data_IF_081342739977
#
_entry.id   IF_081342739977
#
_cell.length_a   1.000
_cell.length_b   1.000
_cell.length_c   1.000
_cell.angle_alpha   90.00
_cell.angle_beta   90.00
_cell.angle_gamma   90.00
#
_symmetry.space_group_name_H-M   'P 1'
#
loop_
_entity.id
_entity.type
_entity.pdbx_description
1 polymer ?
#
# COMPACT_ATOMS: atom_id res chain seq x y z
N UNK A 1 9.29 0.19 -13.68
CA UNK A 1 10.67 0.68 -12.20
C UNK A 1 9.96 -0.01 -10.43
N UNK A 2 10.94 -0.70 -9.80
CA UNK A 2 10.53 -0.46 -8.41
C UNK A 2 11.47 0.42 -7.51
N UNK A 3 10.77 0.90 -6.51
CA UNK A 3 11.69 2.07 -5.42
C UNK A 3 10.56 1.55 -4.21
N UNK A 4 11.62 1.80 -3.26
CA UNK A 4 11.56 1.63 -1.95
C UNK A 4 11.48 2.21 -0.78
N UNK A 5 10.95 3.60 -0.60
CA UNK A 5 11.36 4.79 0.14
C UNK A 5 11.55 3.69 2.15
N UNK A 6 13.23 4.15 2.38
CA UNK A 6 13.29 3.71 3.61
C UNK A 6 13.76 4.64 4.57
N UNK A 7 13.39 4.71 6.31
CA UNK A 7 14.15 5.75 6.83
C UNK A 7 13.63 5.81 8.15
N UNK A 8 14.29 6.46 9.15
CA UNK A 8 13.46 6.78 10.68
C UNK A 8 12.18 7.54 10.48
N UNK A 9 11.48 7.15 12.03
CA UNK A 9 10.17 7.59 12.11
C UNK A 9 10.22 9.47 11.88
N UNK A 10 9.58 10.12 10.84
CA UNK A 10 9.75 11.78 11.64
C UNK A 10 10.68 11.90 10.12
N UNK A 11 10.84 11.37 9.04
CA UNK A 11 12.56 12.13 8.06
C UNK A 11 11.64 12.16 6.95
N UNK A 12 9.95 12.39 6.56
CA UNK A 12 9.73 12.65 5.71
C UNK A 12 9.25 11.63 4.07
N UNK A 13 9.47 10.34 4.89
CA UNK A 13 9.42 8.70 4.04
C UNK A 13 8.26 9.02 2.75
N UNK A 14 6.99 9.52 3.61
CA UNK A 14 5.88 9.12 2.69
C UNK A 14 5.51 10.72 2.55
N UNK A 15 6.06 11.41 2.66
CA UNK A 15 5.92 13.08 1.66
C UNK A 15 6.19 13.16 0.36
N UNK A 16 7.82 11.92 0.42
CA UNK A 16 8.89 11.60 -0.62
C UNK A 16 8.19 10.80 -1.35
N UNK A 17 7.89 9.63 -1.22
CA UNK A 17 7.17 8.87 -1.62
C UNK A 17 5.75 9.28 -2.28
N UNK A 18 4.60 9.94 -1.63
CA UNK A 18 3.52 10.21 -2.22
C UNK A 18 4.03 11.54 -3.12
N UNK A 19 5.00 12.47 -3.12
CA UNK A 19 5.47 13.38 -4.03
C UNK A 19 5.62 12.52 -5.68
N UNK A 20 7.01 11.71 -5.35
CA UNK A 20 7.85 10.94 -5.85
C UNK A 20 6.44 10.12 -7.08
N UNK A 21 5.15 9.32 -6.46
CA UNK A 21 4.59 8.57 -7.12
C UNK A 21 3.69 9.85 -8.25
N UNK A 22 3.06 11.11 -7.27
CA UNK A 22 2.36 12.11 -8.03
C UNK A 22 3.78 12.43 -9.61
N UNK A 23 4.68 12.84 -9.29
CA UNK A 23 5.34 13.20 -10.63
C UNK A 23 5.83 12.44 -11.62
N UNK A 24 5.88 11.02 -11.15
CA UNK A 24 5.92 9.63 -11.99
C UNK A 24 4.80 9.62 -13.10
N UNK A 25 3.70 10.40 -12.33
CA UNK A 25 2.14 9.59 -12.58
C UNK A 25 2.06 10.89 -13.58
N UNK A 26 2.36 11.77 -13.48
CA UNK A 26 2.27 13.49 -14.50
C UNK A 26 3.06 13.36 -15.48
N UNK A 27 4.17 12.55 -15.83
CA UNK A 27 5.57 11.82 -16.17
C UNK A 27 4.55 10.80 -17.18
N UNK A 28 3.17 10.22 -17.43
CA UNK A 28 3.05 9.48 -18.20
C UNK A 28 3.17 8.14 -17.62
N UNK A 29 3.70 7.54 -16.34
CA UNK A 29 3.86 6.71 -15.77
C UNK A 29 2.80 5.81 -15.60
N UNK A 30 2.39 4.54 -15.59
CA UNK A 30 1.64 3.38 -14.93
C UNK A 30 2.38 3.68 -13.56
N UNK A 31 1.82 4.04 -12.42
CA UNK A 31 2.19 4.27 -11.10
C UNK A 31 1.45 4.07 -9.82
N UNK A 32 1.62 2.33 -9.71
CA UNK A 32 1.31 1.64 -8.04
C UNK A 32 2.11 2.05 -7.20
N UNK A 33 1.05 2.77 -6.45
CA UNK A 33 1.95 3.25 -4.81
C UNK A 33 1.23 2.57 -3.99
N UNK A 34 2.16 1.99 -3.08
CA UNK A 34 1.96 0.85 -1.60
C UNK A 34 2.01 1.40 -0.09
N UNK A 35 1.30 1.89 0.71
CA UNK A 35 1.33 2.23 1.65
C UNK A 35 1.31 0.66 2.58
N UNK A 36 2.46 0.24 3.05
CA UNK A 36 2.50 -0.74 4.16
C UNK A 36 2.53 -0.48 5.52
N UNK A 37 2.55 1.00 5.84
CA UNK A 37 2.97 1.54 7.10
C UNK A 37 1.35 0.63 8.11
N UNK A 38 2.06 0.49 9.38
CA UNK A 38 0.58 0.20 10.23
C UNK A 38 -0.76 1.50 10.39
N UNK A 39 0.39 2.31 10.52
CA UNK A 39 -0.58 3.78 10.32
C UNK A 39 -0.58 4.53 9.13
N UNK A 40 -1.77 4.19 8.05
CA UNK A 40 -1.29 4.82 6.90
C UNK A 40 -1.67 5.78 6.66
N UNK A 41 -0.57 6.72 5.90
CA UNK A 41 -1.15 8.28 5.54
C UNK A 41 -0.33 8.78 4.37
N UNK A 42 0.04 7.79 3.25
CA UNK A 42 -0.19 7.73 2.22
C UNK A 42 -1.32 8.25 1.44
N UNK A 43 -2.06 7.74 1.68
CA UNK A 43 -3.37 8.39 0.91
C UNK A 43 -3.60 9.86 0.70
N UNK A 44 -3.66 10.37 1.84
CA UNK A 44 -3.56 11.76 2.31
C UNK A 44 -2.48 12.25 1.74
N UNK A 45 -1.34 12.03 1.58
CA UNK A 45 -0.39 12.34 1.22
C UNK A 45 -0.31 12.95 -0.66
N UNK A 46 -1.38 12.05 -0.86
CA UNK A 46 -1.59 11.74 -2.47
C UNK A 46 -2.54 12.82 -2.72
N UNK A 47 -3.32 13.67 -2.33
CA UNK A 47 -4.32 14.02 -2.18
C UNK A 47 -6.10 13.58 -1.95
N UNK A 48 -5.80 12.42 -1.70
CA UNK A 48 -6.89 11.74 -1.05
C UNK A 48 -7.73 12.46 -0.17
N UNK A 49 -8.88 13.27 0.18
CA UNK A 49 -9.35 13.55 0.79
C UNK A 49 -9.62 12.85 2.09
N UNK A 50 -9.60 13.08 3.36
CA UNK A 50 -9.31 12.55 4.88
C UNK A 50 -10.57 11.41 4.59
N UNK A 51 -12.32 11.74 4.57
CA UNK A 51 -13.39 10.68 4.19
C UNK A 51 -12.83 9.81 3.25
N UNK A 52 -12.94 9.54 2.47
CA UNK A 52 -12.77 8.73 1.39
C UNK A 52 -11.33 7.82 2.17
N UNK A 53 -10.11 8.48 2.50
CA UNK A 53 -8.96 8.18 2.80
C UNK A 53 -9.46 6.96 4.26
N UNK A 54 -10.02 7.37 5.00
CA UNK A 54 -10.82 6.79 6.16
C UNK A 54 -11.62 4.90 5.23
N UNK A 55 -12.10 5.27 4.61
CA UNK A 55 -13.08 4.31 3.87
C UNK A 55 -12.54 2.93 2.91
N UNK A 56 -10.74 3.48 2.58
CA UNK A 56 -9.95 2.79 2.11
C UNK A 56 -9.97 1.17 2.52
N UNK A 57 -10.17 0.34 1.78
CA UNK A 57 -9.84 -1.77 2.08
C UNK A 57 -8.59 -1.31 1.89
N UNK A 58 -8.13 -2.00 2.69
CA UNK A 58 -6.73 -2.74 2.75
C UNK A 58 -7.05 -4.10 2.33
N UNK A 59 -5.63 -4.70 1.37
CA UNK A 59 -5.23 -5.91 1.18
C UNK A 59 -4.63 -6.69 2.56
N UNK A 60 -6.14 -7.51 2.84
CA UNK A 60 -5.61 -8.76 3.88
C UNK A 60 -4.67 -9.99 3.85
N UNK A 61 -3.53 -9.69 4.66
CA UNK A 61 -2.39 -10.33 5.14
C UNK A 61 -2.84 -11.75 4.71
N UNK A 62 -3.88 -12.39 4.65
CA UNK A 62 -4.36 -13.85 5.05
C UNK A 62 -4.02 -14.25 3.35
N UNK A 63 -4.38 -13.50 2.31
CA UNK A 63 -3.44 -13.83 1.66
C UNK A 63 -2.02 -14.57 0.82
N UNK A 64 -1.21 -14.10 1.89
CA UNK A 64 -0.20 -14.23 2.16
C UNK A 64 0.54 -16.05 2.81
N UNK A 65 0.88 -16.95 2.14
CA UNK A 65 1.82 -18.17 2.65
C UNK A 65 2.84 -18.37 2.54
N UNK A 66 3.30 -19.12 3.91
CA UNK A 66 4.93 -19.54 3.67
C UNK A 66 4.63 -20.31 2.95
N UNK A 67 5.86 -20.97 2.13
CA UNK A 67 6.36 -21.24 1.02
C UNK A 67 7.76 -21.76 1.28
N UNK A 68 8.42 -23.33 1.23
CA UNK A 68 9.36 -23.63 1.58
C UNK A 68 9.46 -24.49 0.48
N UNK A 69 10.52 -24.13 -0.36
CA UNK A 69 11.26 -24.53 -1.60
C UNK A 69 12.43 -26.42 -1.33
N UNK A 70 12.58 -27.06 -2.31
CA UNK A 70 13.20 -28.02 -2.10
C UNK A 70 14.28 -28.05 -1.44
N UNK A 71 14.73 -26.70 -1.67
CA UNK A 71 16.13 -26.50 -0.76
C UNK A 71 16.42 -25.74 1.29
N UNK A 72 15.07 -25.95 1.19
CA UNK A 72 14.71 -25.33 2.26
C UNK A 72 14.32 -23.89 2.36
N UNK A 73 14.48 -23.03 1.40
CA UNK A 73 14.75 -21.73 1.51
C UNK A 73 13.13 -21.04 1.45
N UNK A 74 12.90 -20.09 2.88
CA UNK A 74 11.47 -19.54 3.03
C UNK A 74 11.10 -18.52 1.72
N UNK A 75 10.02 -18.49 1.00
CA UNK A 75 9.19 -17.44 0.21
C UNK A 75 7.90 -17.11 0.83
N UNK A 76 7.20 -15.75 0.50
CA UNK A 76 6.45 -15.87 1.12
C UNK A 76 5.21 -15.88 -0.55
N UNK A 77 4.37 -17.07 -0.52
CA UNK A 77 3.35 -16.96 -2.01
C UNK A 77 2.45 -16.21 -1.41
N UNK A 78 1.11 -16.07 -2.73
CA UNK A 78 0.15 -15.50 -2.60
C UNK A 78 -0.85 -16.20 -3.42
N UNK A 79 -2.15 -16.56 -2.30
CA UNK A 79 -2.78 -17.30 -2.68
C UNK A 79 -3.70 -16.42 -4.12
N UNK A 80 -3.48 -14.99 -4.15
CA UNK A 80 -4.63 -14.51 -5.24
C UNK A 80 -3.23 -13.53 -5.81
N UNK A 81 -3.49 -13.64 -7.07
CA UNK A 81 -3.02 -12.82 -8.33
C UNK A 81 -2.78 -11.31 -8.14
N UNK A 82 -1.46 -10.75 -8.53
CA UNK A 82 -1.24 -9.24 -8.00
C UNK A 82 -2.33 -8.23 -9.21
N UNK A 83 -2.51 -8.78 -10.14
CA UNK A 83 -3.61 -8.32 -10.90
C UNK A 83 -4.91 -7.90 -10.40
N UNK A 84 -5.14 -8.95 -9.84
CA UNK A 84 -6.67 -9.32 -9.29
C UNK A 84 -6.45 -8.74 -7.85
N UNK A 85 -5.51 -8.29 -6.91
CA UNK A 85 -4.94 -7.58 -5.27
C UNK A 85 -5.52 -5.99 -6.50
N UNK A 86 -4.71 -5.77 -7.75
CA UNK A 86 -5.00 -4.28 -7.95
C UNK A 86 -6.16 -4.07 -8.19
N UNK A 87 -7.13 -5.02 -9.04
CA UNK A 87 -8.66 -4.78 -9.58
C UNK A 87 -9.15 -4.77 -8.01
N UNK A 88 -9.34 -5.48 -7.23
CA UNK A 88 -10.12 -5.15 -5.91
C UNK A 88 -10.50 -4.45 -4.83
N UNK A 89 -8.38 -3.89 -4.77
CA UNK A 89 -7.94 -3.06 -3.92
C UNK A 89 -7.52 -1.49 -4.07
N UNK A 90 -7.16 -1.99 -5.46
CA UNK A 90 -6.38 -0.15 -5.69
C UNK A 90 -7.42 0.43 -5.54
N UNK A 91 -7.14 1.57 -4.73
CA UNK A 91 -7.96 3.24 -4.48
C UNK A 91 -7.29 3.89 -5.84
N UNK A 92 -7.99 4.44 -6.83
CA UNK A 92 -7.76 5.98 -7.69
C UNK A 92 -7.75 6.77 -6.98
N UNK A 93 -5.94 7.54 -7.07
CA UNK A 93 -5.71 8.47 -6.62
C UNK A 93 -5.27 9.80 -7.63
N UNK A 94 -5.44 11.24 -6.76
CA UNK A 94 -4.99 11.99 -8.10
C UNK A 94 -3.88 11.86 -8.94
N UNK A 95 -3.89 12.65 -9.87
CA UNK A 95 -2.45 12.25 -11.04
C UNK A 95 -2.61 11.10 -12.01
N UNK A 96 -3.36 10.38 -11.37
CA UNK A 96 -3.19 8.46 -12.46
C UNK A 96 -2.69 7.85 -11.43
N UNK A 97 -2.07 7.83 -10.15
CA UNK A 97 -1.90 7.18 -9.55
C UNK A 97 -2.84 6.08 -8.86
N UNK A 98 -2.24 5.24 -8.85
CA UNK A 98 -3.53 4.10 -7.94
C UNK A 98 -2.96 3.61 -6.52
N UNK A 99 -3.66 3.91 -5.83
CA UNK A 99 -3.10 3.46 -3.85
C UNK A 99 -3.49 2.12 -3.50
N UNK A 100 -2.56 1.53 -3.37
CA UNK A 100 -2.53 -0.20 -2.28
C UNK A 100 -2.30 0.61 -0.83
N UNK A 101 -3.11 -0.39 -0.09
CA UNK A 101 -3.00 -0.35 1.59
C UNK A 101 -2.43 -1.74 1.93
N UNK A 102 -2.17 -1.93 2.58
CA UNK A 102 -1.22 -3.68 2.58
C UNK A 102 -1.72 -3.81 4.81
N UNK A 103 -1.94 -4.52 5.07
CA UNK A 103 -1.98 -4.65 6.09
C UNK A 103 -2.65 -4.52 7.57
N UNK A 104 -3.53 -3.22 6.78
CA UNK A 104 -4.11 -1.97 8.10
C UNK A 104 -4.61 -3.43 9.07
N UNK A 105 -4.65 -2.74 10.54
CA UNK A 105 -5.63 -3.50 11.10
C UNK A 105 -7.03 -2.88 11.45
N UNK A 106 -7.53 -3.34 11.13
CA UNK A 106 -9.19 -2.94 11.20
C UNK A 106 -9.08 -2.22 12.60
N UNK A 107 -9.79 -1.29 12.68
CA UNK A 107 -9.68 -0.12 14.33
C UNK A 107 -11.14 -0.91 15.09
N UNK A 108 -11.16 -2.31 14.69
CA UNK A 108 -12.60 -2.58 15.74
C UNK A 108 -12.44 -3.06 16.97
N UNK A 109 -10.88 -3.26 17.67
CA UNK A 109 -10.96 -3.67 18.58
C UNK A 109 -9.89 -2.38 19.10
N UNK A 110 -10.28 -0.81 19.52
CA UNK A 110 -10.15 -0.39 20.88
C UNK A 110 -11.34 0.69 21.52
N UNK A 111 -11.42 -0.52 22.26
CA UNK A 111 -13.07 -0.21 23.15
C UNK A 111 -14.14 -1.19 23.73
N UNK A 112 -12.81 -2.27 24.10
CA UNK A 112 -13.93 -2.77 25.05
C UNK A 112 -12.77 -4.04 26.00
N UNK A 113 -12.06 -3.37 27.06
CA UNK A 113 -11.47 -3.97 28.17
C UNK A 113 -11.67 -3.07 29.32
#
# INVERSE_FOLDING_TARGET
MKVAVAGKGGSGKTTIAGTLARILAQGEHSVLAIDADPNPNLAVNLGIDAETAARIESVPLSFTHHAKDADGNYSVGMDISPEEIVSRYGTPAPDGVTLLLVGRVEAHQAGAG
#
